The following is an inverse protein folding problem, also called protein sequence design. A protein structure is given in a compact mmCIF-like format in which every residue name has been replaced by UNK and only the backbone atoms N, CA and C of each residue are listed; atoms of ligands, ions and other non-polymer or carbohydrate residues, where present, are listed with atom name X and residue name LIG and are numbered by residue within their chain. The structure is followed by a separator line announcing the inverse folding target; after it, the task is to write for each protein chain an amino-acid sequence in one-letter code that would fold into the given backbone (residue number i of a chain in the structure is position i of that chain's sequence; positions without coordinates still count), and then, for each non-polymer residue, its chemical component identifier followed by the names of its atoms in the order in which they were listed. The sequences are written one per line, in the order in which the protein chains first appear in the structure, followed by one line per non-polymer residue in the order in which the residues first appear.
data_IF_183489984305
#
_entry.id   IF_183489984305
#
_cell.length_a   1.000
_cell.length_b   1.000
_cell.length_c   1.000
_cell.angle_alpha   90.00
_cell.angle_beta   90.00
_cell.angle_gamma   90.00
#
_symmetry.space_group_name_H-M   'P 1'
#
loop_
_entity.id
_entity.type
_entity.pdbx_description
1 polymer ?
#
# COMPACT_ATOMS: atom_id res chain seq x y z
N UNK A 1 -23.90 -5.34 28.83
CA UNK A 1 -23.57 -4.27 28.35
C UNK A 1 -23.62 -3.75 27.43
N UNK A 2 -23.30 -2.06 27.13
CA UNK A 2 -23.73 -1.65 25.55
C UNK A 2 -22.86 -1.80 24.40
N UNK A 3 -23.83 -2.07 23.71
CA UNK A 3 -22.81 -2.46 22.51
C UNK A 3 -21.31 -1.89 22.25
N UNK A 4 -20.44 -2.59 21.89
CA UNK A 4 -19.26 -1.48 21.12
C UNK A 4 -19.91 -0.89 19.77
N UNK A 5 -19.26 0.19 19.38
CA UNK A 5 -19.56 0.94 18.47
C UNK A 5 -18.28 0.90 17.98
N UNK A 6 -18.41 0.59 16.63
CA UNK A 6 -17.16 1.12 15.67
C UNK A 6 -17.87 2.19 14.32
N UNK A 7 -17.02 3.57 14.99
CA UNK A 7 -17.29 4.30 14.38
C UNK A 7 -16.35 4.55 12.62
N UNK A 8 -16.45 4.37 11.71
CA UNK A 8 -16.08 4.47 10.38
C UNK A 8 -15.76 5.93 9.86
N UNK A 9 -14.61 6.47 9.89
CA UNK A 9 -14.09 8.07 9.75
C UNK A 9 -14.15 7.93 8.07
N UNK A 10 -14.00 9.00 7.72
CA UNK A 10 -13.75 9.18 6.54
C UNK A 10 -12.32 9.53 6.25
N UNK A 11 -11.23 9.37 4.98
CA UNK A 11 -10.05 9.24 4.92
C UNK A 11 -9.78 11.02 4.15
N UNK A 12 -8.70 11.26 4.87
CA UNK A 12 -8.26 12.50 4.34
C UNK A 12 -7.35 12.78 3.52
N UNK A 13 -6.43 11.52 3.39
CA UNK A 13 -5.37 11.29 2.72
C UNK A 13 -5.83 11.75 0.91
N UNK A 14 -5.17 12.45 0.63
CA UNK A 14 -5.23 12.79 -1.17
C UNK A 14 -5.39 11.86 -1.92
N UNK A 15 -6.32 10.97 -2.57
CA UNK A 15 -6.61 9.86 -3.68
C UNK A 15 -6.40 8.69 -2.74
N UNK A 16 -6.46 8.42 -1.05
CA UNK A 16 -6.83 7.47 -0.68
C UNK A 16 -8.18 6.69 -0.49
N UNK A 17 -8.61 6.59 -1.77
CA UNK A 17 -10.34 5.54 -1.90
C UNK A 17 -10.64 4.38 -1.18
N UNK A 18 -9.22 3.61 -0.24
CA UNK A 18 -9.49 2.38 0.15
C UNK A 18 -10.53 3.00 1.58
N UNK A 19 -10.66 1.11 2.26
CA UNK A 19 -11.51 1.26 3.24
C UNK A 19 -11.07 0.42 4.20
N UNK A 20 -10.47 0.36 5.57
CA UNK A 20 -10.36 -0.84 6.44
C UNK A 20 -11.71 -1.65 6.71
N UNK A 21 -13.13 -1.44 5.83
CA UNK A 21 -14.12 -1.86 6.21
C UNK A 21 -14.96 -1.89 5.23
N UNK A 22 -15.47 -3.01 4.84
CA UNK A 22 -16.56 -3.35 3.24
C UNK A 22 -17.78 -2.94 3.98
N UNK A 23 -19.20 -3.27 3.30
CA UNK A 23 -20.21 -3.27 2.96
C UNK A 23 -20.59 -4.52 4.06
N UNK A 24 -19.95 -5.63 3.21
CA UNK A 24 -19.88 -6.82 3.31
C UNK A 24 -19.42 -6.74 5.27
N UNK A 25 -18.11 -6.88 5.32
CA UNK A 25 -18.02 -6.76 7.15
C UNK A 25 -18.49 -5.97 7.62
N UNK A 26 -19.02 -4.84 7.28
CA UNK A 26 -19.69 -4.49 8.05
C UNK A 26 -20.79 -4.73 8.91
N UNK A 27 -21.51 -5.44 7.87
CA UNK A 27 -22.93 -6.53 7.79
C UNK A 27 -22.01 -7.18 8.95
N UNK A 28 -21.60 -8.46 8.60
CA UNK A 28 -21.04 -9.11 9.28
C UNK A 28 -20.29 -8.83 10.84
N UNK A 29 -19.81 -7.61 11.24
CA UNK A 29 -20.19 -7.11 12.48
C UNK A 29 -21.87 -5.91 12.88
N UNK A 30 -22.43 -5.81 12.26
CA UNK A 30 -24.03 -5.55 12.72
C UNK A 30 -24.41 -7.18 13.60
N UNK A 31 -24.13 -7.90 12.29
CA UNK A 31 -25.05 -8.96 12.54
C UNK A 31 -24.48 -9.88 14.07
N UNK A 32 -22.83 -9.42 14.25
CA UNK A 32 -22.42 -10.15 15.89
C UNK A 32 -22.81 -9.21 17.21
N UNK A 33 -23.81 -8.06 17.13
CA UNK A 33 -24.08 -7.16 17.49
C UNK A 33 -23.53 -5.42 18.21
N UNK A 34 -22.62 -5.50 17.40
CA UNK A 34 -21.79 -3.78 17.09
C UNK A 34 -22.71 -2.84 16.52
N UNK A 35 -22.71 -2.06 16.63
CA UNK A 35 -22.91 -0.10 16.34
C UNK A 35 -21.73 0.07 15.47
N UNK A 36 -22.38 -0.21 14.12
CA UNK A 36 -21.23 0.51 13.08
C UNK A 36 -21.81 1.95 12.40
N UNK A 37 -20.94 2.79 12.65
CA UNK A 37 -21.59 4.50 12.40
C UNK A 37 -20.43 4.26 10.81
N UNK A 38 -20.67 4.66 10.12
CA UNK A 38 -20.10 5.20 8.84
C UNK A 38 -20.38 6.64 8.48
N UNK A 39 -18.69 7.39 8.63
CA UNK A 39 -18.77 8.93 8.01
C UNK A 39 -19.15 8.97 6.51
N UNK A 40 -19.57 9.62 5.80
CA UNK A 40 -20.40 10.03 4.37
C UNK A 40 -18.57 10.39 4.20
N UNK A 41 -18.47 10.12 3.18
CA UNK A 41 -16.96 10.45 2.25
C UNK A 41 -17.35 10.12 1.04
N UNK A 42 -17.02 10.95 0.27
CA UNK A 42 -17.15 11.64 -1.01
C UNK A 42 -15.90 10.31 -2.38
N UNK A 43 -14.85 10.52 -1.85
CA UNK A 43 -13.75 10.05 -2.02
C UNK A 43 -13.80 7.94 -1.85
N UNK A 44 -14.04 7.44 -0.42
CA UNK A 44 -14.23 6.47 -0.66
C UNK A 44 -14.61 5.30 -2.02
N UNK A 45 -13.80 4.44 -1.91
CA UNK A 45 -14.69 3.53 -2.88
C UNK A 45 -15.91 2.78 -3.17
N UNK A 46 -16.49 2.72 -2.15
CA UNK A 46 -17.84 2.64 -1.32
C UNK A 46 -18.91 3.47 -1.37
N UNK A 47 -20.16 3.64 -1.65
CA UNK A 47 -21.03 4.61 -1.55
C UNK A 47 -21.32 4.45 -0.19
N UNK A 48 -21.98 5.62 0.31
CA UNK A 48 -22.96 5.47 1.57
C UNK A 48 -24.08 4.62 1.57
N UNK A 49 -25.01 4.94 0.17
CA UNK A 49 -25.95 3.75 0.18
C UNK A 49 -25.56 2.57 0.32
N UNK A 50 -24.33 2.09 0.23
CA UNK A 50 -24.07 0.72 0.06
C UNK A 50 -23.97 0.01 1.86
N UNK A 51 -23.68 0.74 2.45
CA UNK A 51 -23.25 1.15 3.77
C UNK A 51 -24.83 1.05 4.50
N UNK A 52 -25.68 1.83 4.00
CA UNK A 52 -27.28 1.98 4.92
C UNK A 52 -27.71 0.68 4.50
N UNK A 53 -28.08 0.17 3.03
CA UNK A 53 -28.53 -0.97 2.50
C UNK A 53 -28.24 -2.43 3.45
N UNK A 54 -26.87 -2.18 4.24
CA UNK A 54 -26.23 -2.86 5.39
C UNK A 54 -26.92 -3.10 6.72
N UNK A 55 -27.49 -1.70 6.89
CA UNK A 55 -27.81 -0.94 8.40
C UNK A 55 -27.32 -0.46 9.20
N UNK A 56 -25.35 -0.20 8.47
CA UNK A 56 -25.04 0.69 9.48
C UNK A 56 -25.48 2.34 9.40
N UNK A 57 -25.22 2.79 10.25
CA UNK A 57 -25.54 4.45 10.30
C UNK A 57 -24.78 5.17 9.53
N UNK A 58 -25.31 5.90 9.19
CA UNK A 58 -24.35 7.25 7.96
C UNK A 58 -24.47 8.62 9.03
N UNK A 59 -23.04 8.93 9.19
CA UNK A 59 -22.94 10.03 10.14
C UNK A 59 -22.42 11.20 9.14
N UNK A 60 -21.60 12.39 9.55
CA UNK A 60 -21.16 13.27 8.84
C UNK A 60 -20.26 13.16 9.15
N UNK A 61 -19.37 13.58 7.65
CA UNK A 61 -17.73 13.54 7.34
C UNK A 61 -17.29 14.40 8.99
N UNK A 62 -16.44 13.70 9.56
CA UNK A 62 -15.58 14.56 10.50
C UNK A 62 -15.96 14.48 11.54
N UNK A 63 -17.61 13.51 11.90
CA UNK A 63 -18.08 13.69 13.27
C UNK A 63 -17.06 12.68 14.24
N UNK A 64 -16.16 11.87 14.32
CA UNK A 64 -15.18 10.97 15.14
C UNK A 64 -14.70 11.88 15.82
N UNK A 65 -15.02 13.18 15.58
CA UNK A 65 -14.18 14.30 16.68
C UNK A 65 -14.77 14.63 17.57
N UNK A 66 -16.09 14.34 17.43
CA UNK A 66 -17.37 14.32 18.87
C UNK A 66 -17.80 13.32 18.84
N UNK A 67 -17.39 12.39 18.76
CA UNK A 67 -18.01 11.23 18.67
C UNK A 67 -17.92 10.74 20.65
N UNK A 68 -19.07 10.20 21.23
CA UNK A 68 -18.74 9.23 22.13
C UNK A 68 -17.40 8.91 22.70
N UNK A 69 -16.21 8.86 23.62
CA UNK A 69 -15.63 8.26 23.74
C UNK A 69 -15.24 7.07 24.03
N UNK A 70 -16.31 6.14 24.29
CA UNK A 70 -16.17 4.62 24.26
C UNK A 70 -16.19 3.90 22.98
N UNK A 71 -16.85 5.07 21.55
CA UNK A 71 -16.31 4.58 20.46
C UNK A 71 -14.80 4.22 20.11
N UNK A 72 -15.22 3.03 18.92
CA UNK A 72 -13.58 2.74 18.52
C UNK A 72 -13.45 3.57 17.19
N UNK A 73 -12.73 4.44 17.20
CA UNK A 73 -12.79 5.12 15.71
C UNK A 73 -11.55 4.03 15.05
N UNK A 74 -12.31 3.80 13.86
CA UNK A 74 -11.89 3.22 12.50
C UNK A 74 -11.43 3.61 11.52
N UNK A 75 -10.12 3.60 10.74
CA UNK A 75 -9.55 4.32 9.62
C UNK A 75 -8.73 3.97 8.81
N UNK A 76 -8.11 3.98 7.82
CA UNK A 76 -6.83 3.60 7.40
C UNK A 76 -5.88 4.23 7.53
N UNK A 77 -5.83 5.31 6.86
CA UNK A 77 -4.47 5.95 6.97
C UNK A 77 -4.11 7.49 7.95
N UNK A 78 -3.21 7.53 8.19
CA UNK A 78 -2.61 8.92 9.67
C UNK A 78 -3.76 9.67 9.39
N UNK A 79 -3.87 10.47 10.78
CA UNK A 79 -4.98 11.45 11.02
C UNK A 79 -3.84 12.77 10.79
N UNK A 80 -4.09 13.87 10.16
CA UNK A 80 -3.42 14.78 9.56
C UNK A 80 -3.12 15.73 11.84
N UNK A 81 -1.60 16.01 11.21
CA UNK A 81 -1.03 16.41 12.20
C UNK A 81 -1.00 18.32 12.43
N UNK A 82 -2.53 18.50 13.06
CA UNK A 82 -3.19 19.58 13.06
C UNK A 82 -2.85 19.87 14.52
N UNK A 83 -2.38 18.86 15.65
CA UNK A 83 -2.83 18.85 17.12
C UNK A 83 -3.99 18.72 17.76
N UNK A 84 -4.81 18.16 17.01
CA UNK A 84 -6.35 17.71 17.66
C UNK A 84 -5.67 16.36 18.59
N UNK A 85 -6.55 16.63 19.75
CA UNK A 85 -6.11 15.47 20.81
C UNK A 85 -6.97 14.53 20.61
N UNK A 86 -6.49 13.37 20.44
CA UNK A 86 -6.62 11.84 20.28
C UNK A 86 -7.71 11.50 21.89
N UNK A 87 -8.53 11.83 22.10
CA UNK A 87 -8.87 10.91 23.58
C UNK A 87 -9.80 9.37 23.21
N UNK A 88 -10.20 9.03 22.33
CA UNK A 88 -10.87 7.65 21.96
C UNK A 88 -9.96 6.41 21.59
N UNK A 89 -9.96 5.03 21.73
CA UNK A 89 -9.37 4.20 20.96
C UNK A 89 -9.45 4.35 19.52
N UNK A 90 -8.38 4.10 18.61
CA UNK A 90 -8.38 4.22 17.15
C UNK A 90 -7.54 3.06 16.98
N UNK A 91 -7.97 2.69 15.54
CA UNK A 91 -7.98 1.43 14.96
C UNK A 91 -7.20 2.20 13.34
N UNK A 92 -6.47 2.59 12.92
CA UNK A 92 -5.30 2.67 12.27
C UNK A 92 -4.42 2.57 11.44
N UNK A 93 -3.46 2.63 10.35
CA UNK A 93 -2.10 3.00 10.20
C UNK A 93 -1.95 4.36 10.54
N UNK A 94 -0.87 4.90 11.48
CA UNK A 94 -0.45 5.89 12.32
C UNK A 94 0.49 6.26 11.80
N UNK A 95 1.88 5.17 11.41
CA UNK A 95 3.29 5.41 10.85
C UNK A 95 3.97 6.04 11.90
N UNK A 96 3.69 5.79 13.03
CA UNK A 96 4.33 6.69 14.28
C UNK A 96 5.58 5.47 15.03
N UNK A 97 5.48 4.12 15.01
CA UNK A 97 6.52 3.47 15.64
C UNK A 97 7.45 3.21 15.04
N UNK A 98 8.25 3.53 13.55
CA UNK A 98 9.46 3.40 13.34
C UNK A 98 10.43 4.42 12.99
N UNK A 99 9.85 5.41 14.23
CA UNK A 99 10.94 6.80 13.92
C UNK A 99 10.97 7.64 12.79
N UNK A 100 9.39 7.51 12.08
CA UNK A 100 9.26 8.40 11.20
C UNK A 100 8.92 9.66 11.14
N UNK A 101 9.78 10.82 10.70
CA UNK A 101 9.58 11.93 11.06
C UNK A 101 7.73 12.45 11.60
N UNK A 102 8.55 13.43 12.78
CA UNK A 102 7.02 13.76 13.37
C UNK A 102 6.34 12.53 14.29
N UNK A 103 6.94 11.37 14.75
CA UNK A 103 6.24 10.57 15.06
C UNK A 103 6.13 10.96 16.76
N UNK A 104 6.87 11.48 17.35
CA UNK A 104 6.91 11.56 19.12
C UNK A 104 5.49 12.78 19.09
N UNK A 105 5.47 13.51 18.33
CA UNK A 105 4.57 14.76 18.85
C UNK A 105 3.24 13.66 18.19
N UNK A 106 3.11 13.00 16.75
CA UNK A 106 2.15 12.86 16.65
C UNK A 106 1.09 11.91 17.79
N UNK A 107 2.10 10.68 17.93
CA UNK A 107 2.15 10.00 18.96
C UNK A 107 1.66 10.61 20.70
N UNK A 108 2.35 11.55 21.07
CA UNK A 108 1.79 12.40 21.85
C UNK A 108 0.45 12.82 21.76
N UNK A 109 -0.50 13.22 20.87
CA UNK A 109 -1.39 13.45 20.82
C UNK A 109 -2.41 12.57 21.39
N UNK A 110 -2.36 11.20 21.44
CA UNK A 110 -2.85 10.26 21.79
C UNK A 110 -2.54 10.25 23.40
N UNK A 111 -1.24 9.72 23.55
CA UNK A 111 -1.28 9.42 25.24
C UNK A 111 -1.23 10.74 26.07
N UNK A 112 -1.41 12.03 25.85
CA UNK A 112 -1.81 13.46 26.92
C UNK A 112 -3.16 13.43 26.53
N UNK A 113 -4.14 12.96 25.47
CA UNK A 113 -5.81 12.98 25.84
C UNK A 113 -6.17 11.70 26.34
N UNK A 114 -5.30 11.00 26.85
CA UNK A 114 -5.34 9.66 27.44
C UNK A 114 -6.55 8.78 26.72
N UNK A 115 -5.82 8.35 24.99
CA UNK A 115 -6.57 7.61 24.47
C UNK A 115 -5.53 6.27 23.68
N UNK A 116 -6.16 5.64 22.91
CA UNK A 116 -4.91 4.38 22.66
C UNK A 116 -5.01 3.97 21.09
N UNK A 117 -3.94 3.78 20.53
CA UNK A 117 -4.18 3.38 19.08
C UNK A 117 -3.69 1.88 19.20
N UNK A 118 -4.32 1.15 17.96
CA UNK A 118 -3.95 -0.06 17.93
C UNK A 118 -3.69 0.22 16.41
N UNK A 119 -2.43 0.47 16.17
CA UNK A 119 -1.95 0.70 14.89
C UNK A 119 -2.07 -0.44 13.96
N UNK A 120 -2.57 -0.43 12.82
CA UNK A 120 -2.95 -1.65 11.91
C UNK A 120 -1.25 -2.72 11.92
N UNK A 121 -0.34 -1.71 11.41
CA UNK A 121 0.90 -2.60 10.77
C UNK A 121 1.37 -3.52 11.76
N UNK A 122 0.69 -2.95 13.20
CA UNK A 122 1.54 -4.02 14.28
C UNK A 122 0.43 -5.13 14.95
N UNK A 123 -0.84 -5.03 14.38
CA UNK A 123 -2.18 -6.03 14.50
C UNK A 123 -1.40 -7.34 13.86
N UNK A 124 -1.03 -8.30 14.87
CA UNK A 124 -0.14 -10.23 14.45
C UNK A 124 -1.44 -10.77 15.27
N UNK A 125 -0.97 -12.18 14.24
CA UNK A 125 -1.20 -12.99 15.17
C UNK A 125 -0.32 -14.25 15.84
N UNK A 126 0.08 -14.93 16.27
CA UNK A 126 0.60 -15.70 17.47
C UNK A 126 1.74 -16.19 17.21
N UNK A 127 2.10 -15.82 15.37
CA UNK A 127 3.26 -16.31 15.16
C UNK A 127 3.61 -14.81 14.98
N UNK A 128 3.59 -13.86 15.11
CA UNK A 128 3.54 -12.30 14.13
C UNK A 128 3.49 -12.04 12.94
N UNK A 129 2.58 -12.84 12.74
CA UNK A 129 2.93 -12.48 10.94
C UNK A 129 1.57 -11.50 11.10
N UNK A 130 1.42 -10.31 10.06
CA UNK A 130 0.50 -9.21 10.23
C UNK A 130 -0.94 -9.95 9.61
N UNK A 131 -1.79 -9.86 10.75
CA UNK A 131 -3.46 -10.64 10.47
C UNK A 131 -3.94 -9.83 9.24
N UNK A 132 -3.98 -8.36 8.37
CA UNK A 132 -4.36 -7.67 7.06
C UNK A 132 -3.20 -7.28 6.74
N UNK A 133 -3.01 -7.59 5.52
CA UNK A 133 -2.19 -6.40 4.70
C UNK A 133 -2.48 -6.67 3.27
N UNK A 134 -2.00 -4.99 2.73
CA UNK A 134 -2.53 -4.53 1.22
C UNK A 134 -1.42 -5.49 -0.15
N UNK A 135 -1.11 -6.52 0.30
CA UNK A 135 0.31 -7.02 -0.78
C UNK A 135 0.11 -7.47 -1.48
N UNK A 136 -1.08 -8.32 -1.98
CA UNK A 136 -1.59 -8.77 -3.30
C UNK A 136 -1.95 -7.15 -4.26
N UNK A 137 -2.73 -6.66 -4.02
CA UNK A 137 -3.18 -5.68 -4.82
C UNK A 137 -2.00 -4.65 -4.65
N UNK A 138 -0.61 -4.09 -3.86
CA UNK A 138 0.03 -3.33 -4.08
C UNK A 138 1.04 -3.87 -5.02
N UNK A 139 1.28 -5.04 -5.45
CA UNK A 139 1.92 -5.99 -6.97
C UNK A 139 1.48 -5.98 -7.90
N UNK A 140 -0.08 -5.73 -7.65
CA UNK A 140 -0.84 -5.73 -9.05
C UNK A 140 -0.88 -4.65 -9.41
N UNK A 141 -1.50 -3.04 -8.65
CA UNK A 141 -0.89 -2.19 -9.44
C UNK A 141 -0.10 -1.81 -9.90
N UNK A 142 1.13 -2.16 -8.62
CA UNK A 142 2.39 -1.28 -8.79
C UNK A 142 3.13 -1.72 -10.45
N UNK A 143 2.96 -3.31 -10.75
CA UNK A 143 3.06 -3.68 -12.06
C UNK A 143 2.14 -3.58 -12.93
N UNK A 144 1.13 -3.43 -13.00
CA UNK A 144 0.01 -2.70 -13.97
C UNK A 144 0.73 -1.04 -14.44
N UNK A 145 0.68 -0.02 -13.56
CA UNK A 145 1.19 1.09 -13.52
C UNK A 145 2.54 0.89 -14.02
N UNK A 146 3.85 0.28 -13.79
CA UNK A 146 4.89 0.14 -14.63
C UNK A 146 4.93 -0.37 -16.09
N UNK A 147 3.54 -1.40 -16.75
CA UNK A 147 3.48 -1.65 -18.03
C UNK A 147 2.57 -0.41 -18.87
N UNK A 148 2.42 0.14 -17.99
CA UNK A 148 1.34 1.66 -18.68
C UNK A 148 2.73 2.33 -18.92
N UNK A 149 3.77 2.52 -17.84
CA UNK A 149 4.85 3.61 -18.74
C UNK A 149 5.77 3.02 -19.13
N UNK A 150 6.10 1.87 -19.60
CA UNK A 150 6.82 1.01 -20.15
C UNK A 150 6.30 1.12 -21.83
N UNK A 151 5.06 0.57 -21.86
CA UNK A 151 4.05 1.02 -23.41
C UNK A 151 3.89 2.78 -23.38
N UNK A 152 3.83 3.16 -23.09
CA UNK A 152 3.47 4.90 -22.85
C UNK A 152 5.16 5.16 -23.50
N UNK A 153 6.24 5.25 -22.71
CA UNK A 153 7.57 5.35 -23.29
C UNK A 153 7.86 4.97 -24.76
N UNK A 154 8.09 3.66 -24.75
CA UNK A 154 7.91 3.26 -26.23
C UNK A 154 6.65 3.87 -27.46
N UNK A 155 5.43 3.89 -27.05
CA UNK A 155 4.75 4.77 -27.54
C UNK A 155 5.20 6.08 -28.59
N UNK A 156 5.98 7.00 -27.23
CA UNK A 156 5.91 8.23 -26.87
C UNK A 156 7.30 8.93 -26.52
N UNK A 157 7.98 8.86 -27.04
CA UNK A 157 9.61 9.13 -26.89
C UNK A 157 9.74 10.00 -26.36
N UNK A 158 10.55 10.38 -24.97
CA UNK A 158 10.51 11.81 -24.68
C UNK A 158 9.35 12.55 -23.98
N UNK A 159 8.33 11.91 -24.17
CA UNK A 159 7.21 12.61 -23.65
C UNK A 159 7.15 12.30 -22.10
N UNK A 160 6.60 13.19 -21.24
CA UNK A 160 6.45 12.61 -20.09
C UNK A 160 5.47 12.16 -19.90
N UNK A 161 5.19 11.03 -18.65
CA UNK A 161 3.78 10.56 -18.65
C UNK A 161 2.92 11.22 -18.25
N UNK A 162 1.56 11.18 -18.01
CA UNK A 162 0.73 11.75 -17.36
C UNK A 162 0.24 11.21 -15.93
N UNK A 163 -0.77 11.62 -15.62
CA UNK A 163 -1.35 10.99 -13.96
C UNK A 163 -1.92 9.70 -14.75
N UNK A 164 -1.48 9.04 -13.46
CA UNK A 164 -1.53 7.31 -13.14
C UNK A 164 -3.80 7.55 -13.68
N UNK A 165 -3.85 6.25 -14.19
CA UNK A 165 -5.17 6.10 -14.58
C UNK A 165 -6.06 5.73 -13.36
N UNK A 166 -7.31 6.81 -13.07
CA UNK A 166 -8.67 6.34 -11.95
C UNK A 166 -9.29 5.40 -12.54
N UNK A 167 -9.62 4.02 -12.07
CA UNK A 167 -10.57 3.15 -12.39
C UNK A 167 -11.14 2.52 -11.30
N UNK A 168 -12.24 1.76 -11.84
CA UNK A 168 -13.40 1.21 -10.73
C UNK A 168 -13.06 0.28 -10.07
N UNK A 169 -12.23 -1.24 -11.06
CA UNK A 169 -12.28 -2.27 -10.63
C UNK A 169 -10.86 -2.89 -11.34
N UNK A 170 -10.11 -4.01 -10.72
CA UNK A 170 -8.83 -4.79 -11.15
C UNK A 170 -9.49 -4.96 -12.66
N UNK A 171 -9.98 -5.16 -12.96
CA UNK A 171 -10.50 -5.84 -14.26
C UNK A 171 -10.26 -4.86 -15.08
N UNK A 172 -11.10 -3.58 -14.98
CA UNK A 172 -10.92 -2.49 -16.27
C UNK A 172 -9.37 -1.63 -15.83
N UNK A 173 -8.88 -1.95 -15.07
CA UNK A 173 -7.25 -1.34 -14.97
C UNK A 173 -6.37 -2.76 -15.95
N UNK A 174 -6.95 -3.98 -16.01
CA UNK A 174 -6.35 -4.92 -16.93
C UNK A 174 -6.44 -4.76 -18.34
N UNK A 175 -7.81 -4.45 -18.53
CA UNK A 175 -7.63 -4.42 -19.96
C UNK A 175 -7.28 -3.11 -20.57
N UNK A 176 -6.95 -1.71 -19.62
CA UNK A 176 -6.86 -0.93 -19.90
C UNK A 176 -5.21 -1.27 -20.20
N UNK A 177 -4.44 -2.12 -19.44
CA UNK A 177 -3.28 -1.85 -19.36
C UNK A 177 -2.93 -3.10 -20.56
N UNK A 178 -3.51 -4.27 -20.66
CA UNK A 178 -3.68 -4.88 -22.15
C UNK A 178 -3.10 -4.16 -23.33
N UNK A 179 -4.58 -3.30 -23.66
CA UNK A 179 -4.72 -2.16 -24.63
C UNK A 179 -3.67 -1.90 -25.31
N UNK A 180 -2.78 -0.91 -23.76
CA UNK A 180 -1.92 -0.06 -24.33
C UNK A 180 -0.57 -0.99 -24.13
N UNK A 181 -0.33 -2.25 -23.82
CA UNK A 181 0.92 -2.93 -24.04
C UNK A 181 0.75 -3.91 -25.43
N UNK A 182 -0.35 -4.55 -25.69
CA UNK A 182 -0.39 -4.90 -27.13
C UNK A 182 -0.07 -3.87 -28.20
N UNK A 183 -0.69 -2.35 -27.80
CA UNK A 183 -0.12 -1.59 -29.20
C UNK A 183 1.56 -1.19 -28.59
N UNK A 184 2.27 -1.05 -27.94
CA UNK A 184 3.71 -0.74 -28.01
C UNK A 184 4.52 -1.88 -28.55
N UNK A 185 4.06 -3.37 -28.37
CA UNK A 185 4.67 -4.46 -28.84
C UNK A 185 5.28 -4.40 -30.04
N UNK A 186 4.99 -3.71 -31.11
CA UNK A 186 5.18 -3.59 -32.40
C UNK A 186 6.84 -3.04 -32.19
N UNK A 187 6.78 -1.98 -31.22
CA UNK A 187 8.47 -1.06 -30.92
C UNK A 187 9.38 -2.10 -30.25
N UNK A 188 8.81 -3.57 -29.58
CA UNK A 188 9.91 -4.10 -28.90
C UNK A 188 9.82 -5.70 -29.66
N UNK A 189 10.34 -5.30 -31.07
CA UNK A 189 10.37 -6.45 -32.01
C UNK A 189 9.28 -7.67 -31.92
N UNK A 190 7.50 -6.96 -31.34
CA UNK A 190 6.82 -7.84 -32.03
C UNK A 190 6.57 -8.67 -30.34
N UNK A 191 7.03 -8.34 -29.09
CA UNK A 191 6.82 -9.07 -28.47
C UNK A 191 6.66 -8.29 -26.39
N UNK A 192 6.48 -8.74 -26.09
CA UNK A 192 5.78 -8.26 -24.41
C UNK A 192 7.13 -7.80 -23.66
N UNK A 193 6.99 -7.21 -22.90
CA UNK A 193 8.46 -7.07 -22.03
C UNK A 193 8.73 -8.25 -21.36
N UNK A 194 10.25 -8.03 -20.89
CA UNK A 194 10.30 -9.13 -20.06
C UNK A 194 10.59 -8.18 -18.71
N UNK A 195 9.85 -9.04 -17.72
CA UNK A 195 10.22 -8.76 -16.15
C UNK A 195 11.07 -9.23 -15.40
N UNK A 196 11.21 -8.38 -14.45
CA UNK A 196 11.95 -9.48 -13.04
C UNK A 196 11.44 -9.13 -11.77
N UNK A 197 10.61 -9.76 -11.33
CA UNK A 197 10.34 -9.26 -10.03
C UNK A 197 10.77 -10.42 -8.70
N UNK A 198 11.27 -9.37 -7.41
CA UNK A 198 12.42 -9.77 -7.12
C UNK A 198 11.33 -9.64 -5.59
N UNK A 199 11.53 -10.61 -4.90
CA UNK A 199 10.29 -11.14 -3.91
C UNK A 199 8.94 -11.84 -4.45
N UNK A 200 8.77 -12.45 -5.58
CA UNK A 200 8.51 -12.79 -6.09
C UNK A 200 7.01 -14.28 -5.10
N UNK A 201 7.55 -15.14 -4.34
CA UNK A 201 7.04 -15.59 -3.46
C UNK A 201 5.83 -15.17 -2.25
N UNK A 202 6.26 -13.65 -1.70
CA UNK A 202 5.70 -12.89 -1.30
C UNK A 202 3.86 -12.40 -1.68
N UNK A 203 3.26 -11.84 -0.79
CA UNK A 203 2.08 -11.06 -1.07
C UNK A 203 2.14 -10.41 -2.44
N UNK A 204 2.86 -9.37 -2.05
CA UNK A 204 3.43 -8.52 -3.45
C UNK A 204 3.46 -8.90 -4.34
N UNK A 205 5.01 -9.88 -4.08
CA UNK A 205 4.99 -10.34 -5.41
C UNK A 205 4.37 -11.60 -6.75
N UNK A 206 3.72 -12.29 -5.72
CA UNK A 206 2.48 -12.68 -6.06
C UNK A 206 1.27 -11.38 -7.08
N UNK A 207 0.68 -10.68 -6.77
CA UNK A 207 0.27 -9.98 -7.26
C UNK A 207 0.90 -9.36 -8.20
N UNK A 208 2.25 -8.87 -8.25
CA UNK A 208 2.83 -8.59 -9.42
C UNK A 208 2.70 -9.79 -10.73
N UNK A 209 3.31 -10.96 -10.45
CA UNK A 209 3.35 -11.74 -11.43
C UNK A 209 1.95 -12.23 -11.57
N UNK A 210 0.66 -11.97 -11.03
CA UNK A 210 -1.01 -11.63 -11.61
C UNK A 210 -0.60 -10.74 -12.48
N UNK A 211 -0.23 -9.82 -12.24
CA UNK A 211 -0.98 -8.37 -13.27
C UNK A 211 -0.27 -8.78 -14.39
N UNK A 212 1.02 -9.32 -14.72
CA UNK A 212 1.73 -9.60 -15.90
C UNK A 212 0.77 -10.66 -16.35
N UNK A 213 0.81 -11.77 -15.60
CA UNK A 213 -0.04 -13.17 -16.82
C UNK A 213 -1.40 -12.51 -17.03
N UNK A 214 -2.02 -11.57 -16.06
CA UNK A 214 -3.34 -11.45 -16.68
C UNK A 214 -3.24 -10.28 -18.05
N UNK A 215 -2.47 -9.84 -18.37
CA UNK A 215 -2.50 -9.31 -19.87
C UNK A 215 -1.69 -10.13 -20.97
N UNK A 216 -0.74 -10.96 -20.45
CA UNK A 216 -0.41 -12.48 -21.64
C UNK A 216 0.66 -12.24 -21.44
N UNK A 217 1.51 -11.45 -20.51
CA UNK A 217 3.40 -11.58 -20.35
C UNK A 217 3.40 -12.69 -19.78
N UNK A 218 4.87 -13.45 -20.44
CA UNK A 218 5.18 -14.90 -20.37
C UNK A 218 6.71 -14.72 -19.79
N UNK A 219 7.10 -13.71 -19.93
CA UNK A 219 8.50 -13.56 -19.87
C UNK A 219 8.78 -12.79 -18.55
N UNK A 220 8.94 -13.52 -17.05
CA UNK A 220 8.79 -12.84 -16.04
C UNK A 220 10.00 -13.77 -15.45
N UNK A 221 10.91 -13.49 -14.76
CA UNK A 221 12.06 -13.86 -13.80
C UNK A 221 11.21 -13.73 -12.80
N UNK A 222 11.11 -14.74 -11.81
CA UNK A 222 10.48 -14.73 -10.75
C UNK A 222 10.91 -15.06 -9.49
N UNK A 223 11.83 -14.18 -8.89
CA UNK A 223 13.10 -14.18 -8.23
C UNK A 223 12.63 -13.94 -6.64
N UNK A 224 13.31 -14.65 -5.66
CA UNK A 224 13.07 -14.90 -4.11
C UNK A 224 14.87 -14.58 -3.87
N UNK A 225 14.52 -15.20 -1.99
CA UNK A 225 15.81 -15.32 -1.36
C UNK A 225 17.07 -16.29 -2.32
N UNK A 226 16.75 -17.31 -2.85
CA UNK A 226 17.22 -18.25 -4.20
C UNK A 226 18.26 -17.63 -4.43
N UNK A 227 17.58 -16.59 -5.16
CA UNK A 227 18.61 -16.02 -6.30
C UNK A 227 18.83 -14.91 -5.56
N UNK A 228 18.33 -14.19 -4.77
CA UNK A 228 18.85 -12.87 -4.03
C UNK A 228 19.86 -12.88 -3.14
N UNK A 229 20.34 -14.09 -2.37
CA UNK A 229 21.15 -14.43 -1.02
C UNK A 229 22.61 -14.29 -2.21
N UNK A 230 22.79 -14.31 -3.66
CA UNK A 230 24.00 -14.45 -3.94
C UNK A 230 24.85 -12.90 -3.76
N UNK A 231 24.03 -11.86 -3.43
CA UNK A 231 24.27 -11.11 -3.46
C UNK A 231 23.99 -9.93 -4.29
N UNK A 232 23.55 -8.65 -4.80
CA UNK A 232 23.76 -7.89 -6.15
C UNK A 232 25.03 -6.93 -6.24
N UNK A 233 25.22 -6.19 -7.32
CA UNK A 233 24.08 -5.92 -8.13
C UNK A 233 23.94 -7.09 -9.39
N UNK A 234 22.44 -7.39 -9.63
CA UNK A 234 22.12 -8.18 -10.56
C UNK A 234 21.93 -7.48 -12.28
N UNK A 235 22.64 -8.53 -12.92
CA UNK A 235 22.60 -7.88 -14.48
C UNK A 235 21.28 -8.13 -14.93
N UNK A 236 20.50 -8.94 -14.60
CA UNK A 236 19.51 -9.90 -14.69
C UNK A 236 18.33 -8.33 -14.79
N UNK A 237 18.79 -7.36 -13.91
CA UNK A 237 17.77 -6.28 -13.98
C UNK A 237 18.26 -5.55 -14.82
N UNK A 238 19.49 -5.18 -15.75
CA UNK A 238 19.48 -4.10 -16.53
C UNK A 238 19.12 -4.96 -17.91
N UNK A 239 19.09 -6.26 -18.19
CA UNK A 239 18.77 -7.14 -19.35
C UNK A 239 17.27 -7.13 -19.50
N UNK A 240 16.75 -7.15 -18.74
CA UNK A 240 14.72 -7.19 -18.59
C UNK A 240 14.28 -5.60 -18.54
N UNK A 241 13.16 -5.68 -19.23
CA UNK A 241 12.67 -4.19 -19.85
C UNK A 241 12.00 -3.85 -18.19
N UNK A 242 11.10 -4.01 -17.66
CA UNK A 242 10.85 -3.85 -15.72
C UNK A 242 11.28 -4.45 -15.43
N UNK A 243 11.84 -3.77 -14.10
CA UNK A 243 12.00 -4.39 -12.39
C UNK A 243 11.00 -3.88 -11.56
N UNK A 244 10.38 -4.97 -11.09
CA UNK A 244 9.30 -4.27 -9.82
C UNK A 244 10.16 -5.40 -8.34
N UNK A 245 10.31 -4.36 -7.50
CA UNK A 245 11.09 -4.49 -6.13
C UNK A 245 10.00 -4.92 -5.22
N UNK A 246 9.75 -5.67 -4.71
CA UNK A 246 8.51 -6.36 -3.32
C UNK A 246 9.28 -7.11 -2.32
N UNK A 247 10.52 -6.35 -2.13
CA UNK A 247 10.92 -6.93 -1.34
C UNK A 247 11.49 -5.36 0.08
N UNK A 248 10.45 -5.39 1.21
CA UNK A 248 10.85 -4.64 2.28
C UNK A 248 12.32 -5.27 3.23
N UNK A 249 13.14 -4.28 3.24
CA UNK A 249 14.56 -5.23 4.16
C UNK A 249 14.03 -4.44 5.63
N UNK A 250 13.37 -3.34 5.68
CA UNK A 250 13.67 -2.84 7.16
C UNK A 250 14.68 -2.23 7.72
N UNK A 251 15.29 -2.73 8.60
CA UNK A 251 16.59 -2.48 9.49
C UNK A 251 17.72 -3.07 8.71
N UNK A 252 17.19 -4.32 8.18
CA UNK A 252 18.48 -5.60 7.36
C UNK A 252 19.30 -4.22 6.20
N UNK A 253 20.45 -4.61 6.24
CA UNK A 253 21.08 -4.23 5.35
C UNK A 253 22.11 -5.45 4.37
N UNK A 254 21.56 -5.08 2.81
CA UNK A 254 22.15 -6.17 2.03
C UNK A 254 22.74 -5.65 0.87
N UNK A 255 23.14 -6.07 0.10
CA UNK A 255 24.53 -5.66 -1.11
C UNK A 255 23.23 -4.83 -2.18
N UNK A 256 22.98 -3.75 -2.45
CA UNK A 256 22.11 -3.36 -3.61
C UNK A 256 21.21 -4.54 -4.97
N UNK A 257 20.20 -4.26 -4.59
CA UNK A 257 20.15 -5.35 -5.86
C UNK A 257 20.17 -4.53 -7.25
N UNK A 258 20.31 -3.25 -7.43
CA UNK A 258 21.13 -2.42 -8.84
C UNK A 258 21.74 -1.49 -7.91
N UNK A 259 22.60 -0.68 -8.82
CA UNK A 259 22.47 0.86 -8.39
C UNK A 259 22.96 1.71 -10.24
N UNK A 260 22.98 2.90 -9.85
CA UNK A 260 23.53 4.09 -11.10
C UNK A 260 24.38 3.44 -12.10
N UNK A 261 25.49 2.85 -11.26
CA UNK A 261 27.00 2.55 -11.91
C UNK A 261 26.23 0.91 -12.85
N UNK A 262 25.47 0.11 -11.95
CA UNK A 262 25.02 -1.29 -13.11
C UNK A 262 24.18 -1.00 -13.71
N UNK A 263 23.53 0.46 -13.65
CA UNK A 263 22.23 0.68 -14.75
C UNK A 263 22.76 1.80 -16.04
N UNK A 264 23.96 2.49 -15.21
CA UNK A 264 24.32 3.23 -16.22
C UNK A 264 25.51 2.62 -18.12
N UNK A 265 24.80 1.71 -18.78
CA UNK A 265 25.06 1.36 -19.80
C UNK A 265 24.36 1.32 -21.40
N UNK A 266 24.95 1.74 -22.31
CA UNK A 266 24.18 2.21 -23.34
C UNK A 266 23.76 0.70 -24.02
N UNK A 267 23.79 -0.33 -24.04
CA UNK A 267 22.50 -2.11 -24.18
C UNK A 267 21.76 -2.07 -23.25
N UNK A 268 21.88 -1.05 -22.02
CA UNK A 268 20.37 -1.42 -21.33
C UNK A 268 18.80 -1.79 -21.67
N UNK A 269 18.41 -2.86 -21.50
CA UNK A 269 16.97 -2.90 -21.82
C UNK A 269 15.88 -2.48 -20.82
N UNK A 270 16.37 -2.41 -19.54
CA UNK A 270 15.73 -1.93 -18.39
C UNK A 270 15.12 0.06 -18.62
N UNK A 271 13.23 -0.38 -18.41
CA UNK A 271 12.88 0.66 -19.22
C UNK A 271 12.03 0.92 -18.06
N UNK A 272 12.10 0.49 -17.28
CA UNK A 272 11.22 1.02 -16.04
C UNK A 272 11.16 -0.12 -14.64
N UNK A 273 11.28 0.97 -13.31
CA UNK A 273 11.49 0.32 -11.85
C UNK A 273 10.08 0.66 -11.45
N UNK A 274 9.58 -0.33 -11.08
CA UNK A 274 8.55 -0.30 -9.45
C UNK A 274 9.03 -0.76 -8.52
N UNK A 275 9.25 0.34 -7.90
CA UNK A 275 9.67 -0.09 -6.09
C UNK A 275 8.06 -0.33 -5.29
N UNK A 276 7.56 -1.28 -5.35
CA UNK A 276 6.38 -1.28 -4.72
C UNK A 276 6.67 -1.32 -2.89
N UNK A 277 8.18 -1.38 -2.44
CA UNK A 277 8.74 -2.00 -1.33
C UNK A 277 8.96 0.12 -0.94
N UNK A 278 8.94 0.72 -1.83
CA UNK A 278 9.36 2.30 -1.57
C UNK A 278 9.84 2.73 -0.53
N UNK A 279 10.67 2.88 -0.29
CA UNK A 279 11.25 3.30 1.33
C UNK A 279 12.60 4.40 1.16
N UNK A 280 11.85 5.78 1.86
CA UNK A 280 13.12 6.91 2.38
C UNK A 280 14.23 6.43 3.63
N UNK A 281 15.21 5.28 3.14
CA UNK A 281 15.92 5.17 4.07
C UNK A 281 16.70 4.27 3.52
N UNK A 282 18.27 4.31 3.81
CA UNK A 282 19.47 3.89 3.83
C UNK A 282 19.67 2.29 3.25
N UNK A 283 18.82 1.31 3.78
CA UNK A 283 18.68 0.19 3.54
C UNK A 283 17.64 -0.24 1.93
N UNK A 284 17.43 1.15 1.66
CA UNK A 284 16.54 0.97 0.36
C UNK A 284 17.11 0.08 -0.80
N UNK A 285 16.73 -1.54 -0.91
CA UNK A 285 18.16 -2.45 -1.96
C UNK A 285 17.88 -1.64 -3.20
N UNK A 286 17.04 -0.77 -3.84
CA UNK A 286 17.51 -0.08 -5.56
C UNK A 286 17.22 1.48 -4.94
N UNK A 287 18.91 1.84 -4.63
CA UNK A 287 19.34 3.16 -4.63
C UNK A 287 19.62 3.83 -5.71
N UNK A 288 18.84 4.23 -6.55
CA UNK A 288 18.45 4.85 -7.27
C UNK A 288 17.67 6.64 -7.78
N UNK A 289 17.10 6.34 -6.52
CA UNK A 289 16.16 7.64 -6.30
C UNK A 289 15.95 8.07 -5.56
N UNK A 290 15.29 9.12 -5.30
CA UNK A 290 15.58 10.37 -3.81
C UNK A 290 14.37 10.45 -3.82
N UNK A 291 13.06 10.57 -4.35
CA UNK A 291 11.63 11.03 -3.97
C UNK A 291 10.75 9.97 -4.29
N UNK A 292 9.73 10.15 -4.10
CA UNK A 292 8.34 9.26 -3.79
C UNK A 292 7.62 10.02 -5.25
N UNK A 293 7.16 9.34 -6.01
CA UNK A 293 6.18 9.56 -6.95
C UNK A 293 4.86 9.87 -6.54
N UNK A 294 3.46 10.42 -7.09
CA UNK A 294 2.51 10.53 -7.10
C UNK A 294 1.26 9.82 -7.77
N UNK A 295 0.21 9.83 -7.77
CA UNK A 295 -0.72 9.35 -8.98
C UNK A 295 -0.85 10.41 -9.77
N UNK A 296 -0.14 11.63 -9.73
CA UNK A 296 0.14 12.62 -10.12
C UNK A 296 1.03 12.65 -11.62
N UNK A 297 1.44 12.41 -11.14
CA UNK A 297 3.35 12.80 -11.53
C UNK A 297 3.51 10.90 -11.34
N UNK A 298 3.14 9.63 -11.71
CA UNK A 298 3.42 9.01 -11.58
C UNK A 298 5.17 8.20 -12.05
N UNK A 299 5.87 9.12 -12.21
CA UNK A 299 7.10 8.44 -12.32
C UNK A 299 8.48 9.58 -12.20
N UNK A 300 9.20 9.44 -11.54
CA UNK A 300 10.28 10.13 -11.00
C UNK A 300 11.95 9.90 -12.22
N UNK A 301 12.59 9.96 -12.67
CA UNK A 301 13.93 10.20 -12.93
C UNK A 301 15.03 9.24 -11.67
N UNK A 302 16.07 9.07 -12.23
CA UNK A 302 16.86 8.61 -11.71
C UNK A 302 17.65 9.75 -10.77
N UNK A 303 18.61 9.36 -9.48
CA UNK A 303 19.10 10.26 -8.94
C UNK A 303 20.13 10.80 -9.23
N UNK A 304 20.81 10.06 -10.29
CA UNK A 304 22.25 10.58 -11.01
C UNK A 304 21.98 10.58 -12.54
N UNK A 305 22.75 10.85 -13.38
CA UNK A 305 22.78 10.95 -14.35
C UNK A 305 23.25 9.04 -14.92
N UNK A 306 22.65 8.50 -15.82
CA UNK A 306 22.88 7.33 -16.28
C UNK A 306 22.64 6.94 -17.91
N UNK A 307 23.69 6.53 -18.37
CA UNK A 307 23.59 6.26 -19.95
C UNK A 307 22.91 5.09 -20.37
N UNK A 308 22.48 5.30 -21.62
CA UNK A 308 21.25 4.37 -22.42
C UNK A 308 20.30 4.75 -22.01
N UNK A 309 19.26 3.70 -22.26
CA UNK A 309 17.59 4.53 -22.72
C UNK A 309 17.31 5.14 -21.99
N UNK A 310 16.03 6.35 -21.57
CA UNK A 310 15.61 6.82 -19.89
C UNK A 310 15.37 5.78 -19.72
N UNK A 311 14.97 6.12 -18.50
CA UNK A 311 15.04 5.22 -16.98
C UNK A 311 13.74 5.73 -16.67
N UNK A 312 12.61 5.19 -15.91
CA UNK A 312 11.26 5.93 -15.51
C UNK A 312 11.39 4.86 -13.77
N UNK A 313 11.35 6.12 -12.50
CA UNK A 313 11.23 4.88 -11.31
C UNK A 313 9.62 5.25 -11.03
N UNK A 314 8.79 4.36 -10.81
CA UNK A 314 7.77 4.31 -9.63
C UNK A 314 8.43 4.01 -8.01
N UNK A 315 7.28 5.00 -7.31
CA UNK A 315 8.23 4.73 -5.91
C UNK A 315 6.58 5.33 -5.07
N UNK A 316 5.58 5.01 -5.41
CA UNK A 316 4.21 5.21 -5.11
C UNK A 316 3.89 4.34 -3.52
N UNK A 317 3.50 5.06 -2.16
CA UNK A 317 3.36 4.26 -1.14
C UNK A 317 1.89 3.79 -1.22
N UNK A 318 0.93 4.12 -1.65
CA UNK A 318 -0.25 3.98 -2.05
C UNK A 318 -1.08 3.27 -3.19
N UNK A 319 0.15 2.75 -3.70
CA UNK A 319 -0.38 1.68 -5.04
C UNK A 319 -1.72 0.68 -5.16
N UNK A 320 -1.90 0.36 -4.02
CA UNK A 320 -3.17 -0.46 -3.63
C UNK A 320 -4.82 0.32 -4.14
N UNK A 321 -4.24 2.01 -4.19
CA UNK A 321 -5.73 3.01 -4.46
C UNK A 321 -6.22 2.85 -5.51
N UNK A 322 -5.05 2.50 -6.71
CA UNK A 322 -5.09 2.24 -7.86
C UNK A 322 -6.82 1.56 -8.33
N UNK A 323 -7.02 0.38 -7.28
CA UNK A 323 -7.64 -0.70 -7.45
C UNK A 323 -8.42 -1.00 -5.99
N UNK A 324 -8.84 0.07 -5.54
CA UNK A 324 -9.00 0.26 -3.70
C UNK A 324 -10.59 -0.52 -3.78
N UNK A 325 -11.17 -1.02 -4.51
CA UNK A 325 -12.54 -1.72 -4.39
C UNK A 325 -11.85 -3.39 -3.74
N UNK A 326 -11.27 -4.16 -4.80
CA UNK A 326 -10.63 -5.17 -4.52
C UNK A 326 -9.49 -5.14 -3.43
N UNK A 327 -8.65 -4.07 -3.23
CA UNK A 327 -7.86 -3.73 -2.46
C UNK A 327 -8.79 -3.73 -1.02
N UNK A 328 -9.53 -3.28 -0.92
CA UNK A 328 -10.24 -2.88 0.36
C UNK A 328 -10.99 -4.46 0.93
N UNK A 329 -12.16 -4.73 0.36
CA UNK A 329 -12.72 -5.87 -0.08
C UNK A 329 -11.72 -6.96 0.79
N UNK A 330 -10.21 -7.59 0.25
CA UNK A 330 -9.40 -8.29 0.79
C UNK A 330 -9.03 -8.15 2.25
N UNK A 331 -8.63 -6.80 2.21
CA UNK A 331 -7.91 -6.25 3.77
C UNK A 331 -9.36 -6.48 4.17
N UNK A 332 -10.41 -5.94 4.41
CA UNK A 332 -11.71 -5.59 5.04
C UNK A 332 -11.96 -7.30 5.68
N UNK A 333 -11.67 -7.95 4.67
CA UNK A 333 -11.59 -9.89 5.06
C UNK A 333 -10.80 -10.12 5.67
N UNK A 334 -9.31 -9.65 5.60
CA UNK A 334 -8.33 -10.44 6.57
C UNK A 334 -8.61 -9.37 7.83
N UNK A 335 -8.96 -8.34 8.25
CA UNK A 335 -8.95 -8.09 9.37
C UNK A 335 -10.12 -8.17 9.89
N UNK A 336 -11.45 -8.63 9.33
CA UNK A 336 -12.36 -8.93 10.25
C UNK A 336 -12.92 -9.82 11.47
N UNK A 337 -11.76 -11.38 11.62
CA UNK A 337 -11.94 -11.51 12.85
C UNK A 337 -11.83 -11.22 14.17
N UNK A 338 -10.22 -10.31 13.86
CA UNK A 338 -9.74 -9.84 14.36
C UNK A 338 -10.91 -8.71 15.22
N UNK A 339 -11.64 -7.93 14.28
CA UNK A 339 -12.63 -7.03 14.68
C UNK A 339 -13.97 -7.82 15.36
N UNK A 340 -14.63 -8.52 14.91
CA UNK A 340 -15.07 -9.96 15.72
C UNK A 340 -15.29 -9.81 17.10
N UNK A 341 -13.79 -9.46 17.67
CA UNK A 341 -13.27 -9.61 18.55
C UNK A 341 -12.78 -8.53 19.85
N UNK A 342 -13.60 -7.57 19.03
CA UNK A 342 -13.31 -5.54 19.73
C UNK A 342 -14.33 -5.82 20.96
N UNK A 343 -15.21 -6.65 21.28
CA UNK A 343 -15.67 -6.71 22.61
C UNK A 343 -15.30 -7.11 23.61
N UNK A 344 -13.93 -8.03 23.23
CA UNK A 344 -13.37 -8.34 23.85
C UNK A 344 -12.05 -8.02 24.31
N UNK A 345 -11.92 -7.25 23.55
CA UNK A 345 -10.12 -6.78 23.29
C UNK A 345 -9.46 -6.28 24.39
N UNK A 346 -9.64 -6.70 25.82
CA UNK A 346 -9.05 -6.94 26.81
C UNK A 346 -8.09 -8.37 27.58
N UNK A 347 -9.30 -9.00 26.87
CA UNK A 347 -8.33 -10.58 26.59
C UNK A 347 -8.10 -11.40 25.35
N UNK A 348 -8.39 -10.55 24.45
CA UNK A 348 -7.35 -11.06 22.93
C UNK A 348 -6.27 -10.68 22.94
N UNK A 349 -5.69 -11.99 22.89
CA UNK A 349 -4.14 -11.52 22.19
C UNK A 349 -3.58 -10.78 21.11
N UNK A 350 -4.76 -10.55 20.35
CA UNK A 350 -4.40 -9.86 19.04
C UNK A 350 -4.12 -8.42 19.58
N UNK A 351 -5.46 -8.10 20.26
CA UNK A 351 -5.78 -6.70 21.07
C UNK A 351 -4.34 -6.12 21.73
N UNK A 352 -4.32 -7.17 23.11
CA UNK A 352 -3.23 -7.06 24.40
C UNK A 352 -1.95 -6.83 23.62
N UNK A 353 -1.75 -7.39 22.21
CA UNK A 353 -0.52 -7.44 21.75
C UNK A 353 -0.35 -6.15 21.11
N UNK A 354 -1.03 -5.43 20.51
CA UNK A 354 -1.14 -4.16 20.10
C UNK A 354 -1.56 -3.08 20.96
N UNK A 355 -1.69 -3.49 22.06
CA UNK A 355 -2.23 -2.56 23.49
C UNK A 355 -0.69 -2.55 23.85
N UNK A 356 0.24 -3.67 23.76
CA UNK A 356 1.13 -3.28 24.94
C UNK A 356 2.33 -2.90 23.90
N UNK A 357 2.25 -2.80 22.73
CA UNK A 357 3.33 -2.14 21.49
C UNK A 357 2.99 -0.10 21.50
N UNK A 358 1.64 0.11 21.87
CA UNK A 358 1.66 1.38 21.69
C UNK A 358 2.05 1.81 23.34
N UNK A 359 1.46 1.24 24.78
CA UNK A 359 2.44 1.67 25.49
C UNK A 359 4.02 1.64 26.28
N UNK A 360 4.60 0.59 25.38
CA UNK A 360 6.05 0.38 24.99
C UNK A 360 6.66 1.56 23.93
N UNK A 361 6.09 2.51 23.06
CA UNK A 361 5.91 3.15 21.80
C UNK A 361 6.46 4.64 22.85
N UNK A 362 4.83 4.98 23.68
CA UNK A 362 4.95 5.80 24.66
C UNK A 362 5.92 5.99 25.48
N UNK A 363 6.31 4.95 26.35
CA UNK A 363 7.15 5.10 27.13
C UNK A 363 8.70 5.49 26.31
N UNK A 364 8.76 5.41 24.87
CA UNK A 364 10.12 5.71 24.27
C UNK A 364 9.91 7.43 23.84
N UNK A 365 8.58 8.22 24.40
CA UNK A 365 8.80 9.57 24.16
C UNK A 365 9.96 10.23 24.84
N UNK A 366 10.66 11.39 24.09
CA UNK A 366 11.87 12.38 24.66
C UNK A 366 11.05 12.84 25.54
#
# INVERSE_FOLDING_TARGET
MSPVVIHLRSETKPLERRSPLSPSTAKALLDAGYVVRVEESPDRIYKSDEFRAVGAEIVPTGSWVNAPKGDIILGLKEIEADGTPLPHTYVHFAHVYKNQTGWATELSRFSNAGGLLYDLEFLTDQDGRRVAAFGHWAGYAGTALALLSWAHQLLNPGVPQGPAPVVESASALTDLVKAKVDAAISANDGAHPRLIVIGALGRVGKGAVAAAEAIGVSDILKWDVAETSKGGPFAEIAASDIFVNCVYLGSNKIPPFTTLEALSTPDRRLRVICDVSCENSENNPVPVYSSYSSFENPTVPTSGHIDGPELRIIAIDILPSMVARESSDEYASQLLPSLLTLDRRDTEEVWRRAERIFHQKVAELP
#
